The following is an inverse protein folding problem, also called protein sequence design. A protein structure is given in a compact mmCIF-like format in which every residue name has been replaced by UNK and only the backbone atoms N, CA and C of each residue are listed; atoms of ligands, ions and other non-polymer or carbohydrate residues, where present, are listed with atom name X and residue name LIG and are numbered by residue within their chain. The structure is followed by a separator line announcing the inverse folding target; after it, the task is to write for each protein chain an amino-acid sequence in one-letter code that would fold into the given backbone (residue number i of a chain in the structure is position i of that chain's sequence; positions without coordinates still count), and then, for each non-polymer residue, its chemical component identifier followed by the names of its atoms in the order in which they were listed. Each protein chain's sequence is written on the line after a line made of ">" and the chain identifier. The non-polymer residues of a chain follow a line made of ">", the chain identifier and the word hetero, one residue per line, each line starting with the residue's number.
data_IF_364165903859
#
_entry.id   IF_364165903859
#
_cell.length_a   1.000
_cell.length_b   1.000
_cell.length_c   1.000
_cell.angle_alpha   90.00
_cell.angle_beta   90.00
_cell.angle_gamma   90.00
#
_symmetry.space_group_name_H-M   'P 1'
#
loop_
_entity.id
_entity.type
_entity.pdbx_description
1 polymer ?
#
# COMPACT_ATOMS: atom_id res chain seq x y z
N UNK A 1 -11.16 -5.75 -13.92
CA UNK A 1 -10.13 -4.51 -13.00
C UNK A 1 -11.09 -3.34 -12.47
N UNK A 2 -11.47 -2.67 -11.81
CA UNK A 2 -12.42 -1.71 -11.11
C UNK A 2 -11.11 -0.52 -11.26
N UNK A 3 -11.48 0.79 -11.22
CA UNK A 3 -10.76 1.99 -11.54
C UNK A 3 -9.60 1.91 -10.24
N UNK A 4 -10.33 1.28 -9.08
CA UNK A 4 -9.63 1.42 -7.88
C UNK A 4 -8.89 0.64 -7.78
N UNK A 5 -8.16 -0.23 -8.12
CA UNK A 5 -7.13 -0.88 -8.31
C UNK A 5 -5.53 -0.51 -8.74
N UNK A 6 -5.58 0.80 -9.10
CA UNK A 6 -4.78 1.68 -10.10
C UNK A 6 -4.28 2.67 -8.74
N UNK A 7 -5.41 3.10 -8.11
CA UNK A 7 -5.52 4.01 -6.78
C UNK A 7 -4.65 3.03 -5.74
N UNK A 8 -5.38 2.36 -5.36
CA UNK A 8 -4.64 1.44 -4.13
C UNK A 8 -3.17 1.40 -4.83
N UNK A 9 -2.94 0.81 -5.72
CA UNK A 9 -0.97 0.73 -6.13
C UNK A 9 -0.74 1.56 -6.35
N UNK A 10 -1.07 2.84 -6.99
CA UNK A 10 -0.44 4.04 -6.71
C UNK A 10 0.06 4.91 -4.69
N UNK A 11 -1.44 4.43 -4.25
CA UNK A 11 -1.04 4.67 -2.88
C UNK A 11 -0.55 3.82 -2.17
N UNK A 12 0.16 2.48 -2.24
CA UNK A 12 1.08 1.81 -1.89
C UNK A 12 2.34 2.38 -2.48
N UNK A 13 2.86 2.63 -3.38
CA UNK A 13 4.15 2.35 -4.12
C UNK A 13 4.47 3.91 -3.81
N UNK A 14 3.86 5.10 -3.89
CA UNK A 14 3.77 6.33 -4.16
C UNK A 14 3.93 6.36 -5.66
N UNK A 15 3.45 7.88 -6.03
CA UNK A 15 3.96 8.09 -7.62
C UNK A 15 4.77 9.40 -6.72
N UNK A 16 6.39 8.88 -8.19
CA UNK A 16 7.48 9.84 -7.83
C UNK A 16 7.10 11.26 -8.63
N UNK A 17 6.24 10.89 -9.97
CA UNK A 17 6.01 11.95 -10.77
C UNK A 17 4.89 13.70 -10.30
N UNK A 18 4.35 12.69 -9.33
CA UNK A 18 3.40 13.61 -8.93
C UNK A 18 4.00 13.99 -7.14
N UNK A 19 5.18 13.51 -6.90
CA UNK A 19 5.82 13.49 -5.81
C UNK A 19 5.19 13.32 -4.64
N UNK A 20 3.89 12.50 -4.58
CA UNK A 20 3.62 11.59 -3.68
C UNK A 20 4.74 10.89 -3.20
N UNK A 21 4.62 10.62 -1.60
CA UNK A 21 5.59 9.87 -0.87
C UNK A 21 4.60 8.77 -1.08
N UNK A 22 5.09 7.06 -1.06
CA UNK A 22 4.43 6.02 -1.31
C UNK A 22 4.84 5.17 0.25
N UNK A 23 4.49 3.78 0.39
CA UNK A 23 4.74 3.13 1.71
C UNK A 23 6.33 2.73 1.57
N UNK A 24 7.14 2.96 2.85
CA UNK A 24 8.72 2.95 2.66
C UNK A 24 8.70 1.40 2.30
N UNK A 25 9.47 1.21 1.65
CA UNK A 25 9.98 -0.35 1.42
C UNK A 25 9.26 -1.01 0.77
N UNK A 26 8.22 -0.53 -0.21
CA UNK A 26 6.98 -1.17 -0.38
C UNK A 26 7.01 -0.77 -2.05
N UNK A 27 7.42 -1.62 -2.70
CA UNK A 27 7.87 -1.52 -4.11
C UNK A 27 6.32 -1.81 -5.13
N UNK A 28 6.19 -1.90 -6.17
CA UNK A 28 5.50 -2.08 -7.48
C UNK A 28 5.41 -3.85 -7.10
N UNK A 29 6.31 -4.98 -7.16
CA UNK A 29 6.31 -6.18 -6.49
C UNK A 29 5.17 -6.57 -5.09
N UNK A 30 5.68 -5.79 -3.90
CA UNK A 30 5.21 -5.99 -3.10
C UNK A 30 3.70 -5.36 -2.89
N UNK A 31 3.19 -4.43 -3.87
CA UNK A 31 1.86 -3.67 -3.96
C UNK A 31 1.16 -4.71 -4.62
N UNK A 32 1.31 -5.15 -5.75
CA UNK A 32 1.21 -6.36 -6.56
C UNK A 32 0.79 -7.63 -6.10
N UNK A 33 1.65 -8.01 -4.95
CA UNK A 33 1.34 -8.90 -4.32
C UNK A 33 0.13 -8.71 -3.06
N UNK A 34 0.42 -7.73 -2.71
CA UNK A 34 -1.04 -7.75 -1.80
C UNK A 34 -2.16 -7.56 -2.04
N UNK A 35 -2.39 -6.87 -3.21
CA UNK A 35 -3.67 -6.29 -4.30
C UNK A 35 -3.99 -7.63 -4.22
N UNK A 36 -3.16 -8.92 -4.97
CA UNK A 36 -4.08 -10.08 -5.31
C UNK A 36 -3.93 -11.04 -4.07
N UNK A 37 -3.37 -10.28 -2.64
CA UNK A 37 -3.87 -11.38 -1.45
C UNK A 37 -4.66 -11.21 -0.95
N UNK A 38 -4.76 -9.38 -1.17
CA UNK A 38 -6.08 -9.09 -0.24
C UNK A 38 -7.16 -8.50 -0.91
N UNK A 39 -7.15 -8.53 -1.98
CA UNK A 39 -7.93 -7.65 -3.37
C UNK A 39 -7.93 -6.29 -3.21
N UNK A 40 -7.74 -5.74 -2.33
CA UNK A 40 -8.15 -3.80 -2.63
C UNK A 40 -7.23 -3.43 -0.91
N UNK A 41 -6.93 -2.10 -1.31
CA UNK A 41 -6.31 -1.27 -0.25
C UNK A 41 -6.78 -1.92 1.52
N UNK A 42 -8.06 -1.29 1.62
CA UNK A 42 -8.54 -1.80 2.83
C UNK A 42 -8.60 -3.26 3.51
N UNK A 43 -8.25 -3.81 2.54
CA UNK A 43 -8.15 -5.75 3.17
C UNK A 43 -6.46 -5.46 3.49
N UNK A 44 -5.76 -4.74 2.69
CA UNK A 44 -4.27 -4.66 3.26
C UNK A 44 -4.00 -4.01 4.68
N UNK A 45 -4.81 -3.09 4.59
CA UNK A 45 -5.01 -2.26 6.29
C UNK A 45 -5.34 -3.08 7.12
N UNK A 46 -6.40 -3.65 7.02
CA UNK A 46 -7.15 -4.34 7.95
C UNK A 46 -5.41 -5.91 8.25
N UNK A 47 -5.16 -6.01 7.44
CA UNK A 47 -4.40 -7.18 7.34
C UNK A 47 -3.18 -6.58 7.47
N UNK A 48 -2.90 -5.75 7.85
CA UNK A 48 -1.61 -4.96 8.09
C UNK A 48 -0.91 -5.10 9.28
N UNK A 49 -2.06 -5.59 10.32
CA UNK A 49 -1.52 -6.19 11.64
C UNK A 49 -0.65 -7.26 11.64
N UNK A 50 -1.17 -8.28 10.43
CA UNK A 50 -1.14 -9.27 10.04
C UNK A 50 0.47 -9.52 9.62
N UNK A 51 0.44 -8.43 8.98
CA UNK A 51 2.05 -8.06 8.26
C UNK A 51 3.18 -7.72 8.90
N UNK A 52 4.01 -8.84 9.17
CA UNK A 52 5.25 -8.38 10.50
C UNK A 52 5.89 -8.35 9.56
N UNK A 53 7.36 -7.50 10.42
CA UNK A 53 8.47 -7.11 9.68
C UNK A 53 8.02 -5.72 8.98
N UNK A 54 9.23 -5.07 8.82
CA UNK A 54 9.96 -3.53 8.25
C UNK A 54 9.05 -2.65 7.58
N UNK A 55 8.08 -3.76 6.86
CA UNK A 55 7.21 -3.40 5.47
C UNK A 55 6.02 -3.22 6.37
N UNK A 56 5.46 -3.96 6.80
CA UNK A 56 4.64 -3.93 7.36
C UNK A 56 4.06 -3.14 8.80
N UNK A 57 5.42 -2.59 9.49
CA UNK A 57 5.50 -1.60 10.23
C UNK A 57 5.85 -0.24 9.34
N UNK A 58 6.22 -0.22 8.05
CA UNK A 58 6.41 0.70 7.26
C UNK A 58 4.94 1.07 6.59
N UNK A 59 4.13 0.23 6.27
CA UNK A 59 2.63 0.41 6.18
C UNK A 59 1.74 0.77 7.47
N UNK A 60 2.31 0.70 8.46
CA UNK A 60 1.50 1.24 9.49
C UNK A 60 1.57 2.68 9.61
N UNK A 61 2.92 2.97 9.43
CA UNK A 61 3.40 4.24 9.65
C UNK A 61 3.03 5.17 8.05
N UNK A 62 2.95 4.43 7.39
CA UNK A 62 2.41 4.78 6.03
C UNK A 62 0.50 5.60 5.97
N UNK A 63 0.26 4.59 7.03
CA UNK A 63 -1.23 4.88 6.67
C UNK A 63 -1.78 6.00 7.56
N UNK A 64 -1.02 6.42 8.35
CA UNK A 64 -1.09 7.94 8.93
C UNK A 64 -1.33 9.16 7.84
N UNK A 65 -0.07 8.77 6.50
CA UNK A 65 0.06 9.64 5.39
C UNK A 65 -1.08 9.79 4.35
N UNK A 66 -1.50 7.87 4.56
CA UNK A 66 -2.31 7.64 3.35
C UNK A 66 -3.65 8.05 3.68
N UNK A 67 -4.22 8.65 5.06
CA UNK A 67 -5.30 9.18 5.28
C UNK A 67 -5.29 10.94 4.96
N UNK A 68 -6.48 10.72 4.21
CA UNK A 68 -6.85 11.88 3.45
C UNK A 68 -7.56 12.62 4.34
#
# INVERSE_FOLDING_TARGET
>A
MGPNLIIDYLALIGDTSDNVPGVDKVGPKTAVKWLKEYENLDGIVKNAESIKGKVGENLRSSLDQLQL
#
